data_IF_561873103975
#
_entry.id   IF_561873103975
#
_cell.length_a   1.000
_cell.length_b   1.000
_cell.length_c   1.000
_cell.angle_alpha   90.00
_cell.angle_beta   90.00
_cell.angle_gamma   90.00
#
_symmetry.space_group_name_H-M   'P 1'
#
loop_
_entity.id
_entity.type
_entity.pdbx_description
1 polymer ?
#
# COMPACT_ATOMS: atom_id res chain seq x y z
N UNK A 1 28.93 -50.45 -22.48
CA UNK A 1 29.00 -49.33 -21.95
C UNK A 1 28.01 -48.27 -21.46
N UNK A 2 27.20 -48.16 -21.13
CA UNK A 2 25.83 -47.43 -20.76
C UNK A 2 26.60 -46.01 -19.97
N UNK A 3 26.57 -44.89 -20.59
CA UNK A 3 26.82 -43.81 -20.20
C UNK A 3 25.46 -43.08 -19.32
N UNK A 4 26.29 -43.48 -17.87
CA UNK A 4 25.17 -42.71 -17.46
C UNK A 4 25.29 -40.73 -17.51
N UNK A 5 24.45 -40.08 -17.49
CA UNK A 5 24.23 -39.33 -17.92
C UNK A 5 24.08 -38.69 -16.23
N UNK A 6 24.91 -38.37 -15.33
CA UNK A 6 24.61 -37.75 -14.20
C UNK A 6 24.04 -36.25 -14.27
N UNK A 7 23.03 -36.19 -13.53
CA UNK A 7 23.00 -34.69 -13.50
C UNK A 7 23.17 -33.83 -12.80
N UNK A 8 23.67 -32.46 -13.52
CA UNK A 8 24.29 -31.58 -12.65
C UNK A 8 23.59 -31.67 -11.36
N UNK A 9 24.95 -31.86 -10.34
CA UNK A 9 25.21 -31.64 -8.86
C UNK A 9 24.48 -29.86 -8.88
N UNK A 10 23.04 -29.88 -8.34
CA UNK A 10 23.28 -28.33 -7.73
C UNK A 10 23.75 -28.32 -6.18
N UNK A 11 24.05 -27.30 -6.56
CA UNK A 11 25.57 -26.80 -5.52
C UNK A 11 24.77 -27.10 -4.04
N UNK A 12 24.99 -27.72 -3.19
CA UNK A 12 24.25 -27.98 -1.85
C UNK A 12 25.10 -26.80 -1.40
N UNK A 13 24.14 -25.88 -0.80
CA UNK A 13 23.77 -24.40 0.12
C UNK A 13 24.96 -24.75 1.00
N UNK A 14 25.97 -23.50 0.78
CA UNK A 14 26.96 -23.85 2.34
C UNK A 14 26.58 -22.89 3.38
N UNK A 15 26.63 -23.77 4.34
CA UNK A 15 26.33 -23.13 5.74
C UNK A 15 27.65 -22.12 5.96
N UNK A 16 27.15 -21.11 6.62
CA UNK A 16 27.96 -19.91 6.91
C UNK A 16 27.36 -19.46 8.65
N UNK A 17 28.30 -19.07 9.42
CA UNK A 17 27.74 -18.67 10.77
C UNK A 17 27.80 -17.21 10.71
N UNK A 18 26.83 -16.47 11.86
CA UNK A 18 26.85 -14.56 11.89
C UNK A 18 28.05 -14.12 11.39
N UNK A 19 29.22 -14.56 11.79
CA UNK A 19 30.45 -13.95 11.87
C UNK A 19 30.67 -13.14 10.57
N UNK A 20 30.66 -14.78 9.56
CA UNK A 20 31.18 -14.28 8.22
C UNK A 20 30.22 -13.72 7.37
N UNK A 21 28.52 -14.49 7.50
CA UNK A 21 27.37 -13.40 7.18
C UNK A 21 27.99 -11.81 7.24
N UNK A 22 27.76 -11.29 8.58
CA UNK A 22 28.31 -10.13 9.09
C UNK A 22 29.26 -9.05 8.13
N UNK A 23 30.14 -10.49 8.30
CA UNK A 23 31.79 -9.67 7.50
C UNK A 23 31.44 -9.19 5.85
N UNK A 24 30.65 -10.46 5.33
CA UNK A 24 30.12 -10.08 3.84
C UNK A 24 28.88 -8.93 3.59
N UNK A 25 27.88 -9.13 4.78
CA UNK A 25 27.62 -7.78 4.65
C UNK A 25 28.21 -6.41 5.00
N UNK A 26 29.09 -6.12 5.71
CA UNK A 26 30.07 -4.97 6.04
C UNK A 26 30.84 -5.04 4.26
N UNK A 27 30.86 -6.05 3.92
CA UNK A 27 31.87 -5.55 2.75
C UNK A 27 30.94 -5.13 2.21
N UNK A 28 30.09 -5.90 1.50
CA UNK A 28 28.63 -5.09 0.81
C UNK A 28 28.57 -3.39 0.85
N UNK A 29 28.35 -3.21 2.50
CA UNK A 29 28.18 -1.89 3.00
C UNK A 29 29.45 -1.04 2.03
N UNK A 30 30.48 -1.41 2.22
CA UNK A 30 31.95 -0.88 1.80
C UNK A 30 31.73 -0.40 0.53
N UNK A 31 31.64 -1.77 -0.20
CA UNK A 31 31.50 -1.45 -1.45
C UNK A 31 30.85 -0.34 -2.08
N UNK A 32 28.93 0.23 -1.91
CA UNK A 32 28.09 0.66 -2.16
C UNK A 32 28.79 2.17 -1.93
N UNK A 33 29.43 1.82 -0.62
CA UNK A 33 29.86 3.84 -0.31
C UNK A 33 31.02 3.83 -0.78
N UNK A 34 31.96 3.16 -1.22
CA UNK A 34 33.17 3.32 -1.67
C UNK A 34 33.66 3.44 -3.23
N UNK A 35 32.98 2.18 -3.71
CA UNK A 35 33.21 2.15 -5.51
C UNK A 35 34.09 1.42 -5.43
N UNK A 36 35.01 0.77 -4.62
CA UNK A 36 36.77 0.33 -4.51
C UNK A 36 35.96 -0.76 -5.44
N UNK A 37 37.41 -1.20 -6.16
CA UNK A 37 37.25 -2.55 -7.13
C UNK A 37 37.47 -3.99 -5.54
N UNK A 38 36.94 -3.61 -4.59
CA UNK A 38 36.86 -5.48 -3.54
C UNK A 38 36.20 -5.93 -4.30
N UNK A 39 35.80 -7.05 -4.48
CA UNK A 39 34.96 -7.77 -5.39
C UNK A 39 33.35 -7.77 -4.20
N UNK A 40 32.12 -8.04 -5.22
CA UNK A 40 30.74 -7.80 -4.53
C UNK A 40 30.98 -8.95 -3.78
N UNK A 41 31.30 -9.15 -2.34
CA UNK A 41 31.07 -10.20 -1.51
C UNK A 41 29.30 -10.30 -1.32
N UNK A 42 28.63 -11.32 -1.86
CA UNK A 42 27.85 -11.42 -1.83
C UNK A 42 27.13 -13.08 -1.38
N UNK A 43 26.13 -13.25 -0.25
CA UNK A 43 25.66 -14.45 0.35
C UNK A 43 24.90 -14.97 -0.56
N UNK A 44 25.55 -15.68 -1.96
CA UNK A 44 24.31 -16.43 -2.64
C UNK A 44 24.79 -17.81 -2.45
N UNK A 45 23.75 -18.47 -2.44
CA UNK A 45 23.37 -20.09 -2.81
C UNK A 45 24.26 -20.41 -1.09
N UNK A 46 23.92 -19.71 0.05
CA UNK A 46 23.88 -20.35 1.25
C UNK A 46 22.86 -20.43 2.24
N UNK A 47 23.14 -20.84 3.00
CA UNK A 47 22.08 -21.00 4.79
C UNK A 47 22.80 -20.11 5.74
N UNK A 48 21.81 -19.12 6.10
CA UNK A 48 22.19 -18.21 6.45
C UNK A 48 20.55 -18.27 7.64
N UNK A 49 20.46 -18.52 8.58
CA UNK A 49 18.78 -18.23 8.83
C UNK A 49 19.48 -17.43 10.23
N UNK A 50 18.09 -16.68 10.90
CA UNK A 50 18.22 -16.29 11.90
C UNK A 50 19.41 -14.80 12.07
N UNK A 51 19.80 -14.30 10.91
CA UNK A 51 20.59 -13.31 10.25
C UNK A 51 20.02 -11.69 10.83
N UNK A 52 20.67 -10.66 11.49
CA UNK A 52 20.25 -9.45 11.67
C UNK A 52 20.71 -8.57 10.85
N UNK A 53 19.80 -7.88 9.88
CA UNK A 53 20.44 -6.83 8.64
C UNK A 53 19.32 -5.48 9.19
N UNK A 54 18.55 -5.64 10.55
CA UNK A 54 18.00 -4.13 10.25
C UNK A 54 18.53 -2.97 9.80
N UNK A 55 17.67 -1.96 9.48
CA UNK A 55 18.24 -0.74 9.71
C UNK A 55 19.57 -0.34 8.90
N UNK A 56 20.17 -1.55 7.60
CA UNK A 56 21.07 -1.71 7.04
C UNK A 56 21.14 -1.03 5.81
N UNK A 57 22.36 -0.88 4.59
CA UNK A 57 22.15 -0.15 3.71
C UNK A 57 22.71 -1.57 2.82
N UNK A 58 21.53 -1.81 2.03
CA UNK A 58 21.79 -3.64 1.62
C UNK A 58 21.14 -3.40 0.26
N UNK A 59 21.31 -2.15 -0.79
CA UNK A 59 21.24 -1.88 -1.98
C UNK A 59 21.96 -2.84 -3.01
N UNK A 60 21.47 -3.37 -3.71
CA UNK A 60 21.86 -4.49 -4.70
C UNK A 60 22.72 -5.29 -4.13
N UNK A 61 22.04 -5.80 -2.79
CA UNK A 61 22.57 -7.04 -2.58
C UNK A 61 22.24 -8.25 -2.77
N UNK A 62 22.86 -9.49 -3.19
CA UNK A 62 22.69 -10.64 -3.97
C UNK A 62 22.49 -11.82 -2.72
N UNK A 63 21.03 -12.29 -2.68
CA UNK A 63 21.36 -13.47 -1.68
C UNK A 63 20.66 -14.85 -2.82
N UNK A 64 20.96 -14.40 -3.99
CA UNK A 64 20.06 -15.53 -4.64
C UNK A 64 20.34 -17.05 -4.35
N UNK A 65 18.90 -17.66 -4.09
CA UNK A 65 19.27 -19.20 -3.81
C UNK A 65 19.90 -19.61 -2.50
N UNK A 66 19.53 -18.54 -1.55
CA UNK A 66 20.04 -18.83 0.24
C UNK A 66 19.05 -18.38 0.66
N UNK A 67 19.04 -19.31 2.01
CA UNK A 67 17.94 -19.76 2.88
C UNK A 67 18.34 -18.92 4.19
N UNK A 68 17.30 -17.81 4.31
CA UNK A 68 17.89 -16.79 5.36
C UNK A 68 16.45 -16.91 6.20
N UNK A 69 15.57 -18.08 6.73
CA UNK A 69 14.81 -18.53 7.10
C UNK A 69 14.73 -17.60 8.28
N UNK A 70 13.52 -16.69 9.23
CA UNK A 70 13.45 -16.21 10.35
C UNK A 70 14.34 -14.95 10.59
N UNK A 71 15.35 -14.08 9.31
CA UNK A 71 16.64 -13.52 8.98
C UNK A 71 15.49 -12.40 9.31
N UNK A 72 16.57 -11.41 9.81
CA UNK A 72 15.42 -9.60 10.20
C UNK A 72 15.66 -8.80 9.33
N UNK A 73 15.35 -7.61 9.06
CA UNK A 73 15.81 -6.82 7.68
C UNK A 73 14.53 -5.25 7.73
N UNK A 74 14.21 -5.31 9.06
CA UNK A 74 13.30 -4.68 9.39
C UNK A 74 13.67 -2.68 9.19
N UNK A 75 13.62 -2.15 8.44
CA UNK A 75 13.66 -0.48 7.85
C UNK A 75 14.78 -0.63 7.26
N UNK A 76 15.14 -1.44 6.73
CA UNK A 76 16.62 -1.78 5.57
C UNK A 76 16.47 -1.34 4.10
N UNK A 77 17.23 -0.58 4.07
CA UNK A 77 17.32 -0.19 2.15
C UNK A 77 17.86 -1.44 1.54
N UNK A 78 16.55 -2.30 0.79
CA UNK A 78 16.55 -3.52 -0.13
C UNK A 78 16.54 -2.64 -1.19
N UNK A 79 16.64 -1.63 -1.95
CA UNK A 79 16.65 -1.21 -3.04
C UNK A 79 17.15 -2.09 -4.37
N UNK A 80 16.51 -2.71 -5.37
CA UNK A 80 17.55 -3.66 -5.93
C UNK A 80 18.27 -4.93 -5.72
N UNK A 81 17.81 -5.28 -4.52
CA UNK A 81 18.18 -6.64 -3.94
C UNK A 81 17.94 -7.56 -4.89
N UNK A 82 18.73 -8.64 -4.43
CA UNK A 82 18.18 -10.19 -5.59
C UNK A 82 17.90 -11.27 -4.47
N UNK A 83 17.11 -11.86 -4.21
CA UNK A 83 16.42 -12.73 -4.11
C UNK A 83 15.86 -13.98 -4.48
N UNK A 84 16.55 -14.66 -5.68
CA UNK A 84 15.70 -14.90 -6.93
C UNK A 84 16.07 -16.20 -6.15
N UNK A 85 14.77 -17.10 -5.88
CA UNK A 85 14.70 -18.61 -5.52
C UNK A 85 15.42 -18.75 -3.89
N UNK A 86 15.29 -17.38 -3.26
CA UNK A 86 15.97 -17.69 -1.67
C UNK A 86 14.51 -18.34 -0.40
N UNK A 87 15.13 -18.74 0.52
CA UNK A 87 13.97 -19.00 1.66
C UNK A 87 13.68 -17.93 2.62
N UNK A 88 12.53 -17.07 2.61
CA UNK A 88 12.67 -15.97 3.20
C UNK A 88 11.43 -16.28 4.31
N UNK A 89 11.47 -17.30 4.83
CA UNK A 89 10.24 -18.09 5.69
C UNK A 89 10.88 -17.22 6.72
N UNK A 90 9.53 -16.89 7.51
CA UNK A 90 9.29 -15.94 8.62
C UNK A 90 10.27 -14.71 9.51
N UNK A 91 10.77 -14.34 7.43
CA UNK A 91 11.50 -12.98 8.21
C UNK A 91 11.11 -11.68 8.28
N UNK A 92 11.65 -10.84 9.00
CA UNK A 92 10.97 -9.28 8.81
C UNK A 92 11.30 -8.66 8.14
N UNK A 93 10.53 -7.70 7.09
CA UNK A 93 11.13 -6.87 6.40
C UNK A 93 10.03 -5.50 6.57
N UNK A 94 9.53 -5.66 7.91
CA UNK A 94 8.58 -4.29 8.48
C UNK A 94 9.55 -3.20 8.04
N UNK A 95 8.41 -2.76 6.85
CA UNK A 95 9.17 -0.76 6.73
C UNK A 95 9.97 -1.19 6.13
N UNK A 96 10.67 -2.13 5.21
CA UNK A 96 12.11 -2.82 4.63
C UNK A 96 11.77 -1.88 3.64
N UNK A 97 12.64 -1.18 2.55
CA UNK A 97 12.31 -0.79 0.95
C UNK A 97 12.48 -1.82 -0.08
N UNK A 98 12.24 -2.21 -0.56
CA UNK A 98 12.04 -3.39 -1.08
C UNK A 98 12.16 -2.86 -2.84
N UNK A 99 11.88 -1.65 -3.43
CA UNK A 99 11.45 -1.51 -4.47
C UNK A 99 12.68 -2.01 -5.93
N UNK A 100 11.87 -2.42 -6.82
CA UNK A 100 12.52 -3.31 -7.64
C UNK A 100 13.35 -4.39 -7.00
N UNK A 101 12.84 -4.80 -6.44
CA UNK A 101 13.90 -6.15 -5.68
C UNK A 101 13.48 -7.25 -6.72
N UNK A 102 14.28 -8.09 -6.95
CA UNK A 102 14.24 -9.04 -7.55
C UNK A 102 13.57 -10.49 -6.83
N UNK A 103 12.15 -10.53 -6.31
CA UNK A 103 11.93 -11.61 -5.56
C UNK A 103 11.03 -12.93 -6.44
N UNK A 104 11.39 -13.22 -7.52
CA UNK A 104 11.06 -14.56 -8.44
C UNK A 104 11.31 -15.55 -7.36
N UNK A 105 10.24 -16.69 -7.52
CA UNK A 105 10.59 -18.07 -6.71
C UNK A 105 10.56 -17.68 -5.06
N UNK A 106 10.80 -16.79 -4.32
CA UNK A 106 10.63 -16.48 -3.30
C UNK A 106 9.81 -17.55 -2.55
N UNK A 107 10.13 -17.87 -1.37
CA UNK A 107 9.01 -18.39 -0.54
C UNK A 107 8.89 -17.20 0.97
N UNK A 108 7.87 -17.10 0.62
CA UNK A 108 7.51 -15.90 2.45
C UNK A 108 6.31 -16.63 3.13
N UNK A 109 6.23 -17.20 3.34
CA UNK A 109 5.47 -18.23 4.38
C UNK A 109 5.92 -17.61 5.99
N UNK A 110 4.76 -17.11 6.60
CA UNK A 110 5.12 -15.88 7.81
C UNK A 110 5.54 -14.76 7.78
N UNK A 111 6.38 -14.60 6.87
CA UNK A 111 7.37 -13.02 6.86
C UNK A 111 6.06 -12.14 7.05
N UNK A 112 7.10 -11.14 7.96
CA UNK A 112 6.24 -9.78 8.29
C UNK A 112 6.80 -8.86 6.92
N UNK A 113 5.81 -8.54 6.21
CA UNK A 113 6.14 -7.52 5.37
C UNK A 113 5.21 -5.85 5.68
N UNK A 114 4.51 -5.45 6.37
CA UNK A 114 3.80 -4.67 6.83
C UNK A 114 4.34 -3.37 6.79
N UNK A 115 3.90 -1.83 6.16
CA UNK A 115 4.40 -1.05 5.60
C UNK A 115 5.64 -1.33 5.06
N UNK A 116 6.04 -2.90 4.50
CA UNK A 116 7.41 -2.55 3.11
C UNK A 116 6.86 -1.93 2.04
N UNK A 117 7.97 -1.38 1.34
CA UNK A 117 7.61 -0.87 -0.09
C UNK A 117 8.32 -1.90 -0.68
N UNK A 118 7.55 -2.73 -1.55
CA UNK A 118 7.57 -3.15 -2.56
C UNK A 118 7.08 -2.70 -4.03
N UNK A 119 7.16 -1.35 -4.59
CA UNK A 119 7.02 -1.31 -5.64
C UNK A 119 7.49 -1.35 -6.72
N UNK A 120 7.10 -1.71 -7.69
CA UNK A 120 8.14 -2.57 -8.66
C UNK A 120 9.33 -3.52 -8.58
N UNK A 121 8.81 -3.82 -7.45
CA UNK A 121 9.15 -5.38 -7.26
C UNK A 121 9.06 -7.24 -8.23
N UNK A 122 9.49 -7.48 -8.47
CA UNK A 122 9.14 -8.70 -9.30
C UNK A 122 9.20 -9.93 -8.24
N UNK A 123 7.56 -10.25 -8.20
CA UNK A 123 7.21 -11.20 -6.95
C UNK A 123 6.79 -12.95 -7.82
N UNK A 124 6.85 -12.55 -9.40
CA UNK A 124 6.76 -13.85 -10.42
C UNK A 124 7.00 -15.14 -9.79
N UNK A 125 5.74 -16.07 -9.53
CA UNK A 125 6.19 -17.59 -9.40
C UNK A 125 6.47 -16.99 -7.58
N UNK A 126 5.78 -16.15 -6.79
CA UNK A 126 6.69 -16.36 -5.30
C UNK A 126 5.51 -16.97 -4.89
N UNK A 127 5.60 -17.92 -3.67
CA UNK A 127 4.88 -18.24 -2.78
C UNK A 127 4.91 -17.30 -1.41
N UNK A 128 3.56 -16.73 -0.99
CA UNK A 128 3.36 -15.79 0.74
C UNK A 128 2.64 -16.83 1.35
N UNK A 129 2.47 -18.05 1.13
CA UNK A 129 2.11 -19.01 2.44
C UNK A 129 3.07 -20.23 2.03
N UNK A 130 3.14 -20.48 3.69
CA UNK A 130 3.94 -22.21 3.81
C UNK A 130 2.90 -22.85 3.56
N UNK A 131 3.25 -23.87 3.42
CA UNK A 131 2.28 -25.28 3.47
C UNK A 131 2.87 -26.33 3.97
N UNK A 132 2.90 -27.01 5.11
CA UNK A 132 3.82 -27.88 5.74
C UNK A 132 3.62 -29.33 4.90
N UNK A 133 4.58 -29.93 4.45
CA UNK A 133 5.00 -30.37 3.63
C UNK A 133 5.63 -30.57 2.48
N UNK A 134 6.62 -31.17 2.18
CA UNK A 134 7.70 -31.20 0.79
C UNK A 134 7.57 -30.83 -0.40
N UNK A 135 5.93 -31.17 -0.65
CA UNK A 135 5.57 -31.02 -2.22
C UNK A 135 4.40 -30.76 -1.94
N UNK A 136 3.68 -29.46 -2.16
CA UNK A 136 1.84 -29.82 -2.91
C UNK A 136 0.61 -30.21 -2.43
N UNK A 137 1.05 -30.97 -1.04
CA UNK A 137 -0.17 -31.48 -0.47
C UNK A 137 -0.26 -31.51 1.16
N UNK A 138 0.20 -30.32 1.25
CA UNK A 138 0.07 -29.79 2.74
C UNK A 138 -0.74 -28.98 3.40
N UNK A 139 -1.55 -28.94 4.31
CA UNK A 139 -2.07 -27.82 4.96
C UNK A 139 -1.55 -26.96 5.22
N UNK A 140 -2.02 -25.49 4.54
CA UNK A 140 -1.35 -23.97 4.60
C UNK A 140 -1.31 -23.82 6.00
N UNK A 141 0.31 -23.79 6.60
CA UNK A 141 0.43 -23.43 7.73
C UNK A 141 0.81 -22.05 8.09
N UNK A 142 1.42 -21.17 7.14
CA UNK A 142 1.91 -19.70 7.66
C UNK A 142 1.38 -18.78 6.42
N UNK A 143 0.37 -17.61 6.69
CA UNK A 143 0.77 -16.42 5.78
C UNK A 143 1.59 -15.49 5.57
N UNK A 144 1.96 -14.81 5.07
CA UNK A 144 2.69 -13.73 4.95
C UNK A 144 1.51 -13.03 5.72
N UNK A 145 2.45 -11.36 6.33
CA UNK A 145 1.85 -10.67 7.16
C UNK A 145 1.87 -9.49 5.81
N UNK A 146 0.94 -9.02 5.04
CA UNK A 146 1.47 -7.74 3.97
C UNK A 146 0.18 -6.63 3.96
N UNK A 147 -0.27 -6.38 5.59
CA UNK A 147 -1.39 -5.15 5.51
C UNK A 147 -0.75 -4.14 5.29
N UNK A 148 -1.17 -3.22 4.88
CA UNK A 148 -0.49 -1.59 4.39
C UNK A 148 0.65 -1.56 4.02
N UNK A 149 0.86 -2.56 2.85
CA UNK A 149 2.78 -2.23 2.18
C UNK A 149 2.18 -2.10 0.96
N UNK A 150 3.21 -1.18 0.16
CA UNK A 150 3.08 -0.63 -1.13
C UNK A 150 3.29 -1.63 -2.33
N UNK A 151 3.05 -2.21 -3.42
CA UNK A 151 2.78 -2.83 -4.25
C UNK A 151 2.61 -2.92 -5.88
N UNK A 152 2.43 -0.92 -5.99
CA UNK A 152 2.41 -0.74 -6.62
C UNK A 152 3.18 -0.98 -8.03
N UNK A 153 2.61 -1.32 -9.39
CA UNK A 153 3.60 -1.51 -10.28
C UNK A 153 4.51 -3.02 -10.18
N UNK A 154 4.14 -3.82 -9.14
CA UNK A 154 4.73 -4.90 -8.87
C UNK A 154 4.66 -6.10 -9.79
N UNK A 155 5.21 -6.63 -10.18
CA UNK A 155 5.20 -8.08 -11.04
C UNK A 155 4.59 -9.02 -10.09
N UNK A 156 3.64 -9.48 -10.50
CA UNK A 156 3.06 -10.72 -9.52
C UNK A 156 2.69 -11.63 -10.37
N UNK A 157 2.80 -12.12 -11.28
CA UNK A 157 2.34 -13.41 -12.21
C UNK A 157 2.62 -14.05 -11.42
N UNK A 158 1.62 -15.25 -11.63
CA UNK A 158 1.79 -17.00 -10.82
C UNK A 158 2.01 -16.61 -9.86
N UNK A 159 1.97 -15.64 -9.21
CA UNK A 159 2.33 -15.62 -7.36
C UNK A 159 0.75 -16.34 -7.20
N UNK A 160 1.72 -17.59 -6.01
CA UNK A 160 0.63 -18.00 -4.40
C UNK A 160 0.49 -17.60 -3.68
N UNK A 161 -0.50 -17.00 -3.45
CA UNK A 161 -0.89 -15.85 -1.93
C UNK A 161 -2.57 -16.50 -2.04
N UNK A 162 -2.94 -17.86 -1.48
CA UNK A 162 -4.31 -17.92 -1.03
C UNK A 162 -4.58 -17.84 0.25
N UNK A 163 -5.37 -16.89 0.39
CA UNK A 163 -6.01 -16.89 2.09
C UNK A 163 -4.74 -15.69 2.51
N UNK A 164 -4.31 -15.25 1.73
CA UNK A 164 -2.95 -13.66 2.25
C UNK A 164 -3.92 -12.90 2.71
N UNK A 165 -3.66 -11.94 3.63
CA UNK A 165 -4.53 -10.37 3.87
C UNK A 165 -3.19 -9.83 3.24
N UNK A 166 -4.46 -8.63 2.29
CA UNK A 166 -4.31 -7.78 1.30
C UNK A 166 -4.72 -6.33 1.96
N UNK A 167 -5.56 -6.63 3.14
CA UNK A 167 -6.18 -5.31 3.64
C UNK A 167 -5.03 -4.18 3.69
N UNK A 168 -5.84 -2.75 2.95
CA UNK A 168 -5.17 -1.95 2.88
C UNK A 168 -3.99 -1.68 2.28
N UNK A 169 -3.54 -2.85 1.39
CA UNK A 169 -2.42 -2.28 0.96
C UNK A 169 -2.89 -1.74 -0.64
N UNK A 170 -1.63 -0.88 -1.13
CA UNK A 170 -1.45 -0.60 -2.10
C UNK A 170 -1.20 -1.31 -3.48
N UNK A 171 -2.10 -1.49 -3.92
CA UNK A 171 -1.88 -2.50 -5.73
C UNK A 171 -2.04 -1.72 -6.48
N UNK A 172 -1.57 -0.33 -6.95
CA UNK A 172 -2.11 0.24 -8.31
C UNK A 172 -1.18 -0.47 -9.24
N UNK A 173 -1.66 -0.57 -10.65
CA UNK A 173 -1.14 -1.05 -11.64
C UNK A 173 0.17 -2.63 -12.07
N UNK A 174 -0.35 -3.08 -10.05
CA UNK A 174 0.23 -4.43 -9.78
C UNK A 174 -0.17 -5.06 -11.08
N UNK A 175 0.56 -6.30 -11.62
CA UNK A 175 0.39 -7.37 -12.63
C UNK A 175 -0.04 -8.29 -11.97
N UNK A 176 -1.12 -9.36 -11.39
CA UNK A 176 -1.52 -10.86 -10.95
C UNK A 176 -1.90 -11.52 -12.05
N UNK A 177 -1.80 -11.68 -13.13
CA UNK A 177 -2.02 -12.19 -13.96
C UNK A 177 -1.66 -14.14 -13.71
N UNK A 178 -2.31 -14.83 -13.86
CA UNK A 178 -2.64 -16.11 -13.56
C UNK A 178 -2.50 -15.97 -12.03
N UNK A 179 -2.32 -15.19 -11.44
CA UNK A 179 -1.94 -15.67 -9.64
C UNK A 179 -3.00 -16.17 -9.05
N UNK A 180 -2.91 -17.02 -8.02
CA UNK A 180 -3.57 -17.55 -7.07
C UNK A 180 -4.05 -17.19 -5.65
N UNK A 181 -4.88 -16.26 -6.04
CA UNK A 181 -5.53 -15.65 -4.93
C UNK A 181 -6.78 -15.96 -4.26
N UNK A 182 -7.42 -17.75 -4.14
CA UNK A 182 -8.16 -17.90 -3.75
C UNK A 182 -7.90 -17.53 -1.96
N UNK A 183 -9.55 -17.57 -1.38
CA UNK A 183 -9.68 -16.89 0.27
C UNK A 183 -8.60 -15.74 0.17
N UNK A 184 -8.00 -14.78 -0.62
CA UNK A 184 -7.21 -13.45 -0.04
C UNK A 184 -8.49 -12.57 0.20
N UNK A 185 -7.92 -11.70 0.92
CA UNK A 185 -8.67 -10.64 1.63
C UNK A 185 -7.89 -9.26 0.80
N UNK A 186 -8.70 -8.35 0.27
CA UNK A 186 -8.74 -7.21 -0.52
C UNK A 186 -8.87 -6.20 0.08
N UNK A 187 -9.82 -6.47 1.20
CA UNK A 187 -10.45 -5.47 1.76
C UNK A 187 -10.12 -3.84 1.73
N UNK A 188 -10.52 -3.07 1.46
CA UNK A 188 -9.91 -1.88 1.50
C UNK A 188 -8.69 -1.37 0.77
N UNK A 189 -8.18 -2.51 -0.03
CA UNK A 189 -7.21 -2.75 -1.14
C UNK A 189 -7.23 -1.45 -1.96
N UNK A 190 -5.84 -1.13 -2.95
CA UNK A 190 -5.90 -0.09 -4.07
C UNK A 190 -5.70 -0.71 -5.05
N UNK A 191 -6.52 -1.55 -6.01
CA UNK A 191 -6.13 -2.17 -7.36
C UNK A 191 -6.26 -1.17 -8.23
N UNK A 192 -6.35 -0.25 -8.46
CA UNK A 192 -6.56 0.68 -9.37
C UNK A 192 -5.49 0.49 -10.60
N UNK A 193 -6.10 -0.26 -11.30
CA UNK A 193 -5.09 -0.47 -13.03
C UNK A 193 -4.78 -1.93 -12.98
N UNK A 194 -4.85 -2.25 -11.79
CA UNK A 194 -4.15 -3.61 -11.24
C UNK A 194 -4.68 -4.71 -12.44
N UNK A 195 -4.07 -5.80 -12.95
CA UNK A 195 -3.84 -6.65 -13.80
C UNK A 195 -4.36 -7.80 -13.53
N UNK A 196 -5.16 -8.54 -13.63
CA UNK A 196 -6.54 -9.22 -12.53
C UNK A 196 -6.73 -10.59 -13.73
N UNK A 197 -6.11 -10.80 -15.03
CA UNK A 197 -6.02 -11.70 -16.10
C UNK A 197 -6.05 -12.89 -15.78
N UNK A 198 -7.00 -14.01 -15.47
CA UNK A 198 -6.85 -15.20 -15.65
C UNK A 198 -6.74 -15.52 -14.03
N UNK A 199 -6.60 -14.80 -13.04
CA UNK A 199 -6.41 -14.57 -11.64
C UNK A 199 -7.41 -15.55 -11.26
N UNK A 200 -6.85 -16.41 -10.02
CA UNK A 200 -7.92 -17.44 -9.58
C UNK A 200 -8.30 -16.81 -8.31
N UNK A 201 -10.15 -16.23 -7.68
CA UNK A 201 -10.11 -15.37 -6.69
C UNK A 201 -11.29 -16.02 -5.96
N UNK A 202 -11.75 -17.72 -6.25
CA UNK A 202 -12.58 -18.17 -5.92
C UNK A 202 -12.58 -18.02 -4.17
N UNK A 203 -13.67 -17.46 -3.57
CA UNK A 203 -13.56 -17.32 -2.05
C UNK A 203 -12.89 -15.58 -1.27
N UNK A 204 -12.17 -15.29 -2.43
CA UNK A 204 -11.62 -13.85 -2.31
C UNK A 204 -12.79 -12.67 -2.18
N UNK A 205 -12.34 -11.80 -0.84
CA UNK A 205 -12.82 -10.36 -0.79
C UNK A 205 -12.35 -9.60 -1.06
N UNK A 206 -13.29 -8.42 -2.15
CA UNK A 206 -12.78 -7.49 -2.55
C UNK A 206 -13.81 -5.78 -1.70
N UNK A 207 -14.28 -6.38 -0.46
CA UNK A 207 -15.22 -5.63 0.01
C UNK A 207 -14.13 -4.05 0.44
N UNK A 208 -15.17 -3.07 -0.31
CA UNK A 208 -14.53 -1.60 0.10
C UNK A 208 -13.10 -1.53 -1.31
N UNK A 209 -12.92 -2.17 -1.83
CA UNK A 209 -11.68 -1.93 -2.67
C UNK A 209 -11.61 -0.87 -3.55
N UNK A 210 -10.24 -0.51 -4.27
CA UNK A 210 -10.50 0.56 -5.66
C UNK A 210 -10.09 -0.05 -6.47
N UNK A 211 -11.21 -0.33 -7.48
CA UNK A 211 -11.29 -1.47 -8.69
C UNK A 211 -11.18 -0.46 -10.09
N UNK A 212 -10.87 1.01 -10.02
CA UNK A 212 -10.65 1.85 -11.10
C UNK A 212 -9.78 1.19 -12.36
N UNK A 213 -10.32 0.89 -13.25
CA UNK A 213 -9.26 0.78 -14.48
C UNK A 213 -9.46 -1.13 -14.38
N UNK A 214 -9.75 -1.69 -13.95
CA UNK A 214 -9.62 -3.20 -13.63
C UNK A 214 -11.04 -4.17 -14.36
N UNK A 215 -11.01 -4.49 -15.36
CA UNK A 215 -11.89 -5.93 -15.77
C UNK A 215 -12.58 -6.68 -15.06
N UNK A 216 -13.49 -5.64 -14.32
CA UNK A 216 -14.35 -6.76 -13.11
C UNK A 216 -15.30 -7.57 -13.98
N UNK A 217 -15.73 -7.64 -15.08
CA UNK A 217 -16.23 -8.32 -15.58
C UNK A 217 -15.58 -9.77 -15.86
N UNK A 218 -14.85 -9.58 -16.34
CA UNK A 218 -13.84 -11.06 -16.02
C UNK A 218 -13.48 -11.80 -14.53
N UNK A 219 -13.99 -11.02 -13.74
CA UNK A 219 -13.10 -11.45 -12.60
C UNK A 219 -14.33 -12.77 -12.16
N UNK A 220 -15.86 -12.37 -12.50
CA UNK A 220 -16.85 -13.54 -12.08
C UNK A 220 -16.75 -13.81 -10.38
N UNK A 221 -16.85 -13.00 -9.90
CA UNK A 221 -17.18 -12.50 -8.36
C UNK A 221 -18.63 -12.37 -7.81
N UNK A 222 -19.30 -12.92 -7.08
CA UNK A 222 -20.47 -12.68 -6.31
C UNK A 222 -20.48 -11.47 -6.16
N UNK A 223 -21.54 -10.30 -6.04
CA UNK A 223 -21.64 -9.19 -5.84
C UNK A 223 -21.50 -8.75 -4.05
N UNK A 224 -21.14 -9.48 -3.47
CA UNK A 224 -21.19 -9.38 -1.86
C UNK A 224 -19.95 -9.52 -1.86
N UNK A 225 -19.25 -9.69 -2.65
CA UNK A 225 -17.54 -9.48 -2.52
C UNK A 225 -17.26 -8.22 -3.19
N UNK A 226 -18.08 -7.56 -3.95
CA UNK A 226 -18.04 -6.12 -4.63
C UNK A 226 -18.30 -5.04 -3.51
N UNK A 227 -19.19 -5.32 -2.29
CA UNK A 227 -19.87 -4.14 -2.00
C UNK A 227 -18.96 -2.63 -1.26
N UNK A 228 -19.04 -1.71 -1.79
CA UNK A 228 -18.83 -0.35 -0.97
C UNK A 228 -17.03 -0.47 -2.48
N UNK A 229 -17.09 -1.21 -3.27
CA UNK A 229 -16.44 -1.31 -4.08
C UNK A 229 -16.14 0.63 -4.69
N UNK A 230 -14.88 1.22 -5.03
CA UNK A 230 -15.00 2.33 -5.55
C UNK A 230 -14.76 2.03 -7.27
N UNK A 231 -15.47 2.00 -7.92
CA UNK A 231 -15.32 1.01 -9.73
C UNK A 231 -14.82 2.55 -10.32
N UNK A 232 -14.86 2.28 -11.77
CA UNK A 232 -14.55 3.04 -13.14
C UNK A 232 -15.96 4.15 -12.76
N UNK A 233 -15.29 5.59 -13.06
CA UNK A 233 -16.33 6.77 -13.01
C UNK A 233 -18.00 6.51 -14.34
N UNK A 234 -19.25 6.70 -13.93
CA UNK A 234 -20.20 6.14 -14.58
C UNK A 234 -20.06 7.98 -16.02
N UNK A 235 -20.42 7.34 -16.69
CA UNK A 235 -20.54 8.48 -17.96
C UNK A 235 -21.48 9.32 -16.99
N UNK A 236 -22.33 9.43 -16.38
CA UNK A 236 -23.25 10.60 -15.99
C UNK A 236 -21.98 11.80 -15.06
N UNK A 237 -21.04 10.68 -14.15
CA UNK A 237 -20.36 11.46 -13.44
C UNK A 237 -19.24 12.48 -14.28
N UNK A 238 -18.88 12.16 -15.18
CA UNK A 238 -18.20 12.43 -16.50
C UNK A 238 -19.28 13.91 -17.09
N UNK A 239 -20.37 13.91 -17.65
CA UNK A 239 -21.13 15.22 -17.40
C UNK A 239 -21.57 15.86 -16.57
N UNK A 240 -21.21 15.24 -14.94
CA UNK A 240 -21.20 16.72 -14.32
C UNK A 240 -19.59 17.44 -14.02
N UNK A 241 -18.32 16.68 -14.78
CA UNK A 241 -17.64 17.45 -14.60
C UNK A 241 -17.34 19.07 -14.76
N UNK A 242 -18.38 19.57 -15.83
CA UNK A 242 -18.58 21.01 -15.49
C UNK A 242 -18.82 21.67 -14.45
N UNK A 243 -20.30 20.99 -14.00
CA UNK A 243 -20.67 21.92 -13.29
C UNK A 243 -20.41 21.38 -11.81
N UNK A 244 -19.27 20.91 -11.25
CA UNK A 244 -18.19 20.63 -10.61
C UNK A 244 -17.30 21.67 -10.30
N UNK A 245 -17.12 22.10 -11.40
CA UNK A 245 -15.52 22.92 -11.56
C UNK A 245 -16.54 24.75 -11.46
N UNK A 246 -17.93 24.45 -12.16
CA UNK A 246 -18.51 25.36 -11.87
C UNK A 246 -18.73 25.98 -10.74
N UNK A 247 -19.18 24.85 -9.85
CA UNK A 247 -19.39 25.43 -8.26
C UNK A 247 -17.98 25.70 -7.42
N UNK A 248 -16.54 24.70 -7.87
CA UNK A 248 -15.89 25.08 -6.99
C UNK A 248 -15.16 26.67 -7.56
N UNK A 249 -15.86 27.15 -8.90
CA UNK A 249 -15.21 28.72 -9.26
C UNK A 249 -16.13 29.50 -8.48
N UNK A 250 -17.49 29.18 -8.00
CA UNK A 250 -18.30 29.80 -7.09
C UNK A 250 -17.58 29.86 -6.05
N UNK A 251 -17.71 29.12 -5.08
CA UNK A 251 -17.16 28.15 -4.11
C UNK A 251 -15.61 29.77 -3.89
N UNK A 252 -14.85 29.88 -4.38
CA UNK A 252 -13.81 30.27 -4.63
C UNK A 252 -13.84 31.66 -4.60
N UNK A 253 -15.04 32.31 -5.81
CA UNK A 253 -15.54 33.72 -5.70
C UNK A 253 -15.98 33.89 -3.84
N UNK A 254 -16.56 33.14 -3.68
CA UNK A 254 -17.52 33.25 -2.25
C UNK A 254 -16.62 33.57 -1.09
N UNK A 255 -15.25 32.62 -0.96
CA UNK A 255 -13.90 32.97 -0.26
C UNK A 255 -13.50 34.62 -0.03
N UNK A 256 -12.75 34.43 -2.05
CA UNK A 256 -12.43 35.65 -1.62
C UNK A 256 -13.06 36.69 -2.05
N UNK A 257 -14.56 36.94 -1.76
CA UNK A 257 -15.24 37.99 -1.58
C UNK A 257 -15.61 38.37 -0.27
N UNK A 258 -15.81 37.51 0.83
CA UNK A 258 -16.22 37.42 1.96
C UNK A 258 -17.98 37.03 1.70
N UNK A 259 -17.99 35.95 0.90
CA UNK A 259 -19.96 36.08 0.63
C UNK A 259 -20.53 36.85 -0.32
N UNK A 260 -19.79 38.04 -0.59
CA UNK A 260 -20.48 38.89 -1.70
C UNK A 260 -20.51 38.24 -3.24
N UNK A 261 -19.84 37.34 -3.50
CA UNK A 261 -20.24 36.59 -4.68
C UNK A 261 -20.35 35.38 -4.72
N UNK A 262 -20.67 34.90 -5.31
CA UNK A 262 -20.16 33.11 -5.50
C UNK A 262 -21.80 32.48 -4.93
N UNK A 263 -21.29 31.16 -4.85
CA UNK A 263 -21.88 30.42 -3.38
C UNK A 263 -20.86 29.27 -2.86
N UNK A 264 -21.82 29.04 -1.82
CA UNK A 264 -20.75 28.06 -1.13
C UNK A 264 -20.95 26.77 -2.01
N UNK A 265 -19.46 25.98 -1.81
CA UNK A 265 -19.43 24.43 -2.63
C UNK A 265 -19.72 23.68 -1.59
N UNK A 266 -20.96 22.79 -2.97
CA UNK A 266 -21.53 21.76 -2.38
C UNK A 266 -20.97 20.91 -3.09
N UNK A 267 -20.68 19.72 -3.09
CA UNK A 267 -20.43 18.31 -3.57
C UNK A 267 -20.80 17.17 -3.16
N UNK A 268 -22.03 17.22 -2.20
CA UNK A 268 -22.56 15.82 -1.44
C UNK A 268 -22.81 14.83 -2.55
N UNK A 269 -22.36 13.85 -1.98
CA UNK A 269 -22.28 12.48 -2.84
C UNK A 269 -21.85 12.29 -4.47
N UNK A 270 -21.17 13.24 -4.83
CA UNK A 270 -20.49 13.53 -6.10
C UNK A 270 -19.07 12.57 -6.11
N UNK A 271 -18.53 12.38 -7.37
CA UNK A 271 -17.86 11.62 -8.10
C UNK A 271 -16.58 12.64 -8.27
N UNK A 272 -16.10 13.72 -7.25
CA UNK A 272 -14.75 14.26 -7.53
C UNK A 272 -13.75 14.00 -8.00
N UNK A 273 -13.76 12.27 -8.93
CA UNK A 273 -12.56 12.01 -9.44
C UNK A 273 -12.19 12.67 -10.98
N UNK A 274 -13.58 12.61 -11.49
CA UNK A 274 -13.72 13.21 -12.86
C UNK A 274 -13.05 14.73 -13.25
N UNK A 275 -12.80 15.15 -11.34
CA UNK A 275 -11.86 16.76 -11.90
C UNK A 275 -11.04 16.68 -10.57
N UNK A 276 -10.31 15.44 -10.94
CA UNK A 276 -9.63 15.15 -9.37
C UNK A 276 -8.14 16.46 -9.48
N UNK A 277 -7.77 17.12 -10.55
CA UNK A 277 -6.87 18.18 -10.49
C UNK A 277 -7.36 19.71 -10.05
N UNK A 278 -8.92 19.72 -10.11
CA UNK A 278 -9.49 21.21 -10.04
C UNK A 278 -9.35 21.81 -8.30
N UNK A 279 -9.05 21.08 -7.49
CA UNK A 279 -8.93 21.19 -6.12
C UNK A 279 -7.41 22.05 -5.31
N UNK A 280 -6.46 21.50 -5.93
CA UNK A 280 -5.51 21.91 -6.49
C UNK A 280 -5.52 23.14 -5.72
N UNK A 281 -4.00 24.22 -5.10
CA UNK A 281 -3.96 25.17 -4.64
C UNK A 281 -5.36 26.51 -4.88
N UNK A 282 -6.58 26.05 -4.59
CA UNK A 282 -7.40 26.48 -4.41
C UNK A 282 -8.28 27.25 -2.73
N UNK A 283 -8.87 28.35 -2.76
CA UNK A 283 -9.77 28.65 -1.59
C UNK A 283 -10.81 28.20 -1.31
N UNK A 284 -11.17 27.19 -0.30
CA UNK A 284 -12.53 26.76 -0.04
C UNK A 284 -12.40 26.24 0.90
N UNK A 285 -12.98 27.88 1.71
CA UNK A 285 -12.68 27.44 3.10
C UNK A 285 -14.44 27.28 3.38
N UNK A 286 -14.74 26.40 4.08
CA UNK A 286 -16.38 26.07 4.04
C UNK A 286 -16.57 24.65 3.25
N UNK A 287 -16.13 24.11 2.43
CA UNK A 287 -16.53 23.49 1.14
C UNK A 287 -17.29 22.04 2.03
N UNK A 288 -18.06 22.02 1.16
CA UNK A 288 -18.67 20.45 1.57
C UNK A 288 -18.93 19.16 0.79
N UNK A 289 -18.49 18.01 1.15
CA UNK A 289 -18.33 17.29 -0.24
C UNK A 289 -19.03 16.06 1.05
N UNK A 290 -20.06 15.70 1.85
CA UNK A 290 -20.28 14.49 2.60
C UNK A 290 -20.15 13.28 1.01
N UNK A 291 -20.07 12.29 1.82
CA UNK A 291 -20.00 10.83 1.02
C UNK A 291 -19.58 11.06 -0.24
N UNK A 292 -18.55 12.22 -0.67
CA UNK A 292 -17.72 12.26 -1.76
C UNK A 292 -17.15 11.16 -2.26
N UNK A 293 -16.64 10.74 -3.34
CA UNK A 293 -15.90 9.95 -3.76
C UNK A 293 -14.74 10.75 -4.21
N UNK A 294 -13.50 10.82 -3.41
CA UNK A 294 -12.77 11.93 -3.57
C UNK A 294 -11.32 10.72 -3.78
N UNK A 295 -11.30 9.51 -4.04
CA UNK A 295 -10.16 8.71 -4.28
C UNK A 295 -9.05 9.02 -5.29
N UNK A 296 -7.77 9.32 -4.65
CA UNK A 296 -6.58 10.06 -5.16
C UNK A 296 -6.87 11.71 -6.10
N UNK A 297 -7.74 12.21 -5.26
CA UNK A 297 -8.05 13.77 -5.82
C UNK A 297 -7.04 14.17 -4.98
N UNK A 298 -6.48 15.54 -6.09
CA UNK A 298 -5.77 16.27 -5.36
C UNK A 298 -6.05 17.64 -4.98
N UNK A 299 -6.43 17.21 -3.62
CA UNK A 299 -6.01 18.88 -2.83
C UNK A 299 -4.76 19.72 -1.81
N UNK A 300 -4.13 19.39 -2.89
CA UNK A 300 -2.70 19.93 -2.27
C UNK A 300 -2.73 21.11 -2.25
N UNK A 301 -1.97 21.77 -1.15
CA UNK A 301 -1.94 23.31 -1.01
C UNK A 301 -3.53 24.27 -1.37
N UNK A 302 -4.64 23.29 -0.77
CA UNK A 302 -5.94 24.20 -0.62
C UNK A 302 -5.93 24.90 0.68
N UNK A 303 -6.99 25.88 0.82
CA UNK A 303 -7.13 26.17 2.24
C UNK A 303 -8.51 25.83 2.47
N UNK A 304 -9.06 24.75 2.83
CA UNK A 304 -10.18 23.81 3.26
C UNK A 304 -10.61 23.92 5.00
N UNK A 305 -9.94 24.99 5.02
CA UNK A 305 -10.48 25.40 7.29
C UNK A 305 -11.96 25.25 6.75
N UNK A 306 -12.08 24.57 8.12
CA UNK A 306 -13.99 24.16 8.66
C UNK A 306 -14.67 23.28 6.83
N UNK A 307 -13.88 22.72 6.24
CA UNK A 307 -14.65 21.73 4.89
C UNK A 307 -15.00 20.69 6.04
N UNK A 308 -16.48 19.88 5.08
CA UNK A 308 -17.02 18.75 5.42
C UNK A 308 -16.87 17.47 4.63
N UNK A 309 -16.09 16.71 4.77
CA UNK A 309 -15.76 15.32 4.18
C UNK A 309 -16.20 14.21 5.31
N UNK A 310 -17.70 14.73 5.73
CA UNK A 310 -17.64 12.96 6.60
C UNK A 310 -18.79 12.32 6.04
N UNK A 311 -18.15 11.29 6.02
CA UNK A 311 -18.50 9.79 4.97
C UNK A 311 -18.09 9.51 3.47
N UNK A 312 -17.04 10.48 3.65
CA UNK A 312 -16.37 10.54 2.05
C UNK A 312 -15.42 9.63 1.69
N UNK A 313 -15.23 8.95 0.48
CA UNK A 313 -14.03 8.30 0.30
C UNK A 313 -12.97 8.67 0.06
N UNK A 314 -11.57 9.53 0.58
CA UNK A 314 -10.98 10.16 0.41
C UNK A 314 -9.29 9.44 0.57
N UNK A 315 -9.41 7.98 0.25
CA UNK A 315 -8.64 7.33 0.15
C UNK A 315 -7.50 7.67 -0.47
N UNK A 316 -6.17 7.66 -0.43
CA UNK A 316 -4.92 8.20 -1.44
C UNK A 316 -4.87 9.61 -1.74
N UNK A 317 -5.95 10.42 -1.40
CA UNK A 317 -6.04 11.74 -1.56
C UNK A 317 -5.12 12.49 -1.10
N UNK A 318 -4.42 13.71 -1.74
CA UNK A 318 -3.74 14.68 -1.34
C UNK A 318 -3.81 15.17 -0.55
N UNK A 319 -3.56 15.82 0.23
CA UNK A 319 -3.61 16.89 1.39
C UNK A 319 -2.56 17.83 1.89
N UNK A 320 -0.93 17.11 0.65
CA UNK A 320 0.24 17.97 1.31
C UNK A 320 -0.25 19.16 1.30
N UNK A 321 -0.17 20.30 2.15
CA UNK A 321 0.17 21.52 2.55
C UNK A 321 -1.00 21.81 2.50
N UNK A 322 -2.40 21.37 2.56
CA UNK A 322 -3.16 21.82 3.27
C UNK A 322 -3.83 22.63 4.35
N UNK A 323 -4.71 23.52 4.36
CA UNK A 323 -5.26 24.15 5.56
C UNK A 323 -6.66 23.35 6.07
N UNK A 324 -6.35 22.48 6.91
CA UNK A 324 -7.74 21.82 6.84
C UNK A 324 -8.16 21.62 8.77
N UNK A 325 -8.07 23.19 9.15
CA UNK A 325 -8.27 23.82 10.12
C UNK A 325 -9.60 23.55 10.54
N UNK A 326 -10.09 22.93 11.71
CA UNK A 326 -11.83 22.87 11.93
C UNK A 326 -12.37 21.88 10.60
N UNK A 327 -11.84 21.15 9.73
CA UNK A 327 -12.59 20.68 8.64
C UNK A 327 -12.52 19.41 9.37
N UNK A 328 -13.53 18.45 9.40
CA UNK A 328 -14.63 17.34 9.41
C UNK A 328 -14.16 15.97 8.54
N UNK A 329 -14.01 15.43 8.99
CA UNK A 329 -13.36 13.38 8.47
C UNK A 329 -14.63 12.58 8.75
N UNK A 330 -15.77 13.08 9.75
CA UNK A 330 -16.36 11.74 10.50
C UNK A 330 -17.25 10.76 9.76
N UNK A 331 -16.41 9.17 10.07
CA UNK A 331 -16.46 8.43 9.26
C UNK A 331 -16.16 8.23 7.62
N UNK A 332 -14.82 9.19 7.72
CA UNK A 332 -14.67 9.13 5.80
C UNK A 332 -13.35 8.34 5.89
N UNK A 333 -13.37 7.69 4.71
CA UNK A 333 -11.78 6.72 4.44
C UNK A 333 -11.21 7.58 4.24
N UNK A 334 -9.60 7.11 4.69
CA UNK A 334 -8.56 8.27 4.39
C UNK A 334 -7.37 7.54 4.64
N UNK A 335 -7.51 6.02 3.89
CA UNK A 335 -6.54 5.54 4.01
C UNK A 335 -5.61 5.44 3.27
N UNK A 336 -4.32 5.68 3.72
CA UNK A 336 -3.37 6.43 2.70
C UNK A 336 -3.06 7.75 1.97
N UNK A 337 -4.11 8.59 2.58
CA UNK A 337 -4.32 9.87 2.80
C UNK A 337 -2.75 10.82 2.35
N UNK A 338 -2.60 11.58 1.94
CA UNK A 338 -0.95 11.70 1.94
C UNK A 338 -1.53 13.28 3.01
N UNK A 339 -1.18 13.50 4.66
CA UNK A 339 -1.41 14.63 5.33
C UNK A 339 -0.03 15.18 5.66
N UNK A 340 0.97 15.30 4.71
CA UNK A 340 2.16 15.41 5.06
C UNK A 340 2.51 17.36 5.01
N UNK A 341 2.54 18.13 6.00
CA UNK A 341 2.48 19.48 6.11
C UNK A 341 1.05 20.03 6.04
N UNK A 342 -0.06 19.07 6.28
CA UNK A 342 -1.92 19.79 6.59
C UNK A 342 -1.59 20.23 7.69
N UNK A 343 -2.26 21.49 8.00
CA UNK A 343 -2.77 21.69 9.14
C UNK A 343 -3.92 21.79 9.41
N UNK A 344 -3.85 20.68 9.88
CA UNK A 344 -5.15 20.08 11.14
C UNK A 344 -5.31 20.36 12.49
N UNK A 345 -5.10 22.10 12.83
CA UNK A 345 -5.23 22.66 14.04
C UNK A 345 -6.75 23.26 14.13
N UNK A 346 -7.26 23.49 15.54
CA UNK A 346 -8.52 23.78 15.67
C UNK A 346 -7.96 25.21 14.92
N UNK A 347 -9.48 25.33 14.43
CA UNK A 347 -9.84 26.81 13.50
C UNK A 347 -10.65 27.49 14.72
N UNK A 348 -9.64 29.14 14.85
CA UNK A 348 -10.66 29.73 16.04
C UNK A 348 -11.73 30.83 15.05
N UNK A 349 -12.95 30.52 15.51
CA UNK A 349 -13.70 31.32 15.11
C UNK A 349 -14.25 32.59 15.85
N UNK A 350 -14.83 34.03 15.51
CA UNK A 350 -14.99 35.33 16.11
C UNK A 350 -15.85 34.81 17.64
N UNK A 351 -15.19 35.27 18.36
CA UNK A 351 -16.05 35.38 20.01
C UNK A 351 -15.07 34.41 20.39
N UNK A 352 -14.04 33.67 19.63
CA UNK A 352 -12.83 32.44 21.07
C UNK A 352 -13.72 31.38 20.85
N UNK A 353 -14.28 31.04 19.69
CA UNK A 353 -14.48 29.65 19.75
C UNK A 353 -13.38 28.99 19.06
N UNK A 354 -13.44 27.79 19.48
CA UNK A 354 -12.34 26.85 18.51
C UNK A 354 -13.29 25.60 17.88
N UNK A 355 -13.05 25.35 16.39
CA UNK A 355 -14.09 24.26 15.94
C UNK A 355 -12.42 23.22 15.32
N UNK A 356 -12.57 22.24 16.56
CA UNK A 356 -11.45 21.29 16.29
C UNK A 356 -11.48 20.57 14.80
N UNK A 357 -10.34 19.64 13.99
CA UNK A 357 -10.54 19.12 13.38
C UNK A 357 -11.24 17.91 13.57
N UNK A 358 -11.90 17.08 13.29
CA UNK A 358 -12.76 16.06 13.50
C UNK A 358 -12.12 14.68 12.67
N UNK A 359 -12.10 13.42 13.66
CA UNK A 359 -11.79 12.23 13.01
C UNK A 359 -12.72 11.24 13.29
N UNK A 360 -13.68 11.35 13.87
CA UNK A 360 -14.79 10.37 14.63
C UNK A 360 -15.18 9.38 13.61
N UNK A 361 -14.55 7.88 13.87
CA UNK A 361 -15.28 6.56 13.10
C UNK A 361 -14.18 6.66 11.52
N UNK A 362 -13.44 7.44 11.24
CA UNK A 362 -12.27 7.72 9.88
C UNK A 362 -11.37 6.67 10.09
N UNK A 363 -11.36 5.80 9.09
CA UNK A 363 -10.52 4.98 8.36
C UNK A 363 -8.74 5.95 8.13
N UNK A 364 -8.12 6.12 9.04
CA UNK A 364 -6.73 6.63 9.28
C UNK A 364 -5.32 5.85 8.97
N UNK A 365 -5.37 4.49 8.58
CA UNK A 365 -4.36 3.27 8.41
C UNK A 365 -3.36 4.35 7.12
N UNK A 366 -2.27 4.19 7.42
CA UNK A 366 -1.16 4.83 6.20
C UNK A 366 -1.07 6.47 6.19
N UNK A 367 -1.86 7.01 7.15
CA UNK A 367 -2.06 8.32 6.89
C UNK A 367 -0.56 9.03 7.69
N UNK A 368 -0.24 8.64 8.67
CA UNK A 368 0.31 9.02 9.71
C UNK A 368 0.15 9.69 11.37
N UNK A 369 -1.60 10.44 10.64
CA UNK A 369 -2.14 10.64 11.54
C UNK A 369 -2.44 9.39 13.11
N UNK A 370 -2.12 9.64 14.20
CA UNK A 370 -2.58 9.05 14.97
C UNK A 370 -3.99 9.97 16.16
N UNK A 371 -4.79 9.43 15.92
CA UNK A 371 -6.48 10.08 16.38
C UNK A 371 -5.81 10.16 18.12
N UNK A 372 -5.94 11.12 18.96
CA UNK A 372 -6.57 11.42 20.35
C UNK A 372 -6.89 10.31 20.31
N UNK A 373 -6.61 9.32 21.58
CA UNK A 373 -7.21 7.84 21.75
C UNK A 373 -8.54 8.64 22.87
N UNK A 374 -9.80 8.30 22.32
CA UNK A 374 -10.98 8.44 22.85
C UNK A 374 -11.12 7.79 24.21
N UNK A 375 -10.79 8.65 25.32
CA UNK A 375 -10.84 7.93 26.65
C UNK A 375 -12.02 6.69 26.70
N UNK A 376 -11.70 5.53 26.78
CA UNK A 376 -12.59 4.73 27.45
C UNK A 376 -13.38 5.16 28.59
N UNK A 377 -14.72 5.47 28.51
CA UNK A 377 -15.47 5.55 29.34
C UNK A 377 -15.89 4.46 30.21
N UNK A 378 -15.43 4.50 31.48
CA UNK A 378 -15.03 3.56 32.54
C UNK A 378 -16.38 2.56 32.71
N UNK A 379 -16.71 1.29 32.58
CA UNK A 379 -17.53 0.67 32.96
C UNK A 379 -17.79 0.75 34.06
N UNK A 380 -19.03 1.42 34.47
CA UNK A 380 -19.45 1.47 36.03
C UNK A 380 -19.50 -0.06 36.39
N UNK A 381 -18.69 -0.61 37.56
CA UNK A 381 -18.58 -1.36 38.24
C UNK A 381 -20.09 -1.82 38.71
#
# INVERSE_FOLDING_TARGET
>A
MSMVVRAPLTPRPRQIDATEFASMIRGHERFITLRMGVGREAPRYVVAQQMRCDHRRLMDIDFTGSDLCGSTFAGSDLTRAVFYCATLIRCDFRRANLRWADLRGVTLGGAQLAGAILEEADLRAAMLVSTDGPRGVGSISEWARIQGSTLDRARMDDLVAQGVDFTNCSLRGAKLRNANLRNANFTDANLAGADLHGARLDGASLRGAILTGVDIASLNLPLENLEGCVMDATPAAFGAAGDIKAILDAAQQWVETGGARGERGHLDDLDLRVVAGAFRDRLLGGLAAPNAIGVSVDFSRSQLQGAVFDGADLRHANFRGADLRGASFVGAKLAHANMVGADLAALELPGGRMLPTRFDGASLDGTGIIPPKVPTEAVPQ
#
